data_IF_572555587912
#
_entry.id   IF_572555587912
#
_cell.length_a   1.000
_cell.length_b   1.000
_cell.length_c   1.000
_cell.angle_alpha   90.00
_cell.angle_beta   90.00
_cell.angle_gamma   90.00
#
_symmetry.space_group_name_H-M   'P 1'
#
loop_
_entity.id
_entity.type
_entity.pdbx_description
1 polymer ?
#
# COMPACT_ATOMS: atom_id res chain seq x y z
N UNK A 1 -24.70 9.45 13.23
CA UNK A 1 -23.53 10.29 13.40
C UNK A 1 -22.51 10.27 12.59
N UNK A 2 -22.11 11.72 12.21
CA UNK A 2 -21.69 12.02 10.80
C UNK A 2 -19.81 11.71 10.75
N UNK A 3 -19.33 10.73 10.24
CA UNK A 3 -17.62 10.54 10.54
C UNK A 3 -17.57 9.20 9.73
N UNK A 4 -16.34 9.19 10.13
CA UNK A 4 -15.12 8.04 9.08
C UNK A 4 -15.97 6.52 10.18
N UNK A 5 -16.54 5.65 9.33
CA UNK A 5 -17.17 4.45 10.39
C UNK A 5 -15.94 3.42 9.82
N UNK A 6 -15.16 3.18 9.33
CA UNK A 6 -14.54 1.95 8.87
C UNK A 6 -13.31 2.58 7.48
N UNK A 7 -12.00 2.11 7.29
CA UNK A 7 -11.21 2.47 6.33
C UNK A 7 -10.63 0.56 5.98
N UNK A 8 -10.64 0.47 4.66
CA UNK A 8 -10.08 -0.57 4.40
C UNK A 8 -8.15 0.27 3.48
N UNK A 9 -7.18 -1.00 3.55
CA UNK A 9 -6.18 -0.85 3.15
C UNK A 9 -5.69 -1.90 1.87
N UNK A 10 -5.36 -1.75 1.06
CA UNK A 10 -4.26 -2.54 0.05
C UNK A 10 -3.30 -2.05 -0.13
N UNK A 11 -2.06 -3.13 0.35
CA UNK A 11 -0.69 -2.42 -0.10
C UNK A 11 -0.10 -3.18 -1.25
N UNK A 12 0.58 -3.30 -2.22
CA UNK A 12 1.64 -4.16 -2.83
C UNK A 12 2.14 -5.07 -2.13
N UNK A 13 2.56 -6.30 -2.67
CA UNK A 13 3.66 -7.07 -2.26
C UNK A 13 4.50 -7.12 -2.27
N UNK A 14 5.24 -6.79 -3.41
CA UNK A 14 6.99 -6.33 -3.56
C UNK A 14 7.23 -5.12 -3.21
N UNK A 15 8.66 -5.49 -2.07
CA UNK A 15 9.25 -4.72 -1.30
C UNK A 15 10.46 -4.16 -1.76
N UNK A 16 11.40 -2.80 -1.89
CA UNK A 16 12.82 -2.56 -2.59
C UNK A 16 12.70 -1.63 -0.91
N UNK A 17 13.91 -1.87 -0.70
CA UNK A 17 14.94 -1.31 0.44
C UNK A 17 15.13 0.15 0.24
N UNK A 18 14.78 0.78 1.01
CA UNK A 18 14.87 2.68 0.46
C UNK A 18 16.50 2.83 0.25
N UNK A 19 16.94 2.19 1.40
CA UNK A 19 19.03 2.26 1.51
C UNK A 19 18.91 2.28 0.07
N UNK A 20 18.61 0.99 -0.45
CA UNK A 20 19.19 0.38 -2.13
C UNK A 20 18.89 1.31 -3.16
N UNK A 21 17.63 2.17 -3.10
CA UNK A 21 17.28 3.01 -4.04
C UNK A 21 18.35 4.26 -3.57
N UNK A 22 18.46 4.82 -2.20
CA UNK A 22 19.42 6.19 -2.26
C UNK A 22 20.72 5.64 -2.54
N UNK A 23 21.59 4.14 -2.58
CA UNK A 23 22.62 3.53 -3.01
C UNK A 23 22.77 3.57 -4.38
N UNK A 24 21.21 3.43 -5.34
CA UNK A 24 21.46 3.34 -6.93
C UNK A 24 21.82 5.29 -7.48
N UNK A 25 20.60 5.66 -6.39
CA UNK A 25 20.67 7.00 -7.00
C UNK A 25 22.13 7.91 -6.48
N UNK A 26 22.57 7.33 -5.86
CA UNK A 26 23.74 8.18 -4.92
C UNK A 26 23.38 8.98 -4.15
N UNK A 27 22.54 9.09 -3.19
CA UNK A 27 21.14 10.16 -2.65
C UNK A 27 21.23 9.77 -1.29
N UNK A 28 20.79 10.25 -0.23
CA UNK A 28 20.68 9.94 0.58
C UNK A 28 19.98 8.82 1.27
N UNK A 29 20.44 7.67 1.96
CA UNK A 29 19.56 6.62 2.31
C UNK A 29 18.72 6.54 3.37
N UNK A 30 17.84 6.73 3.12
CA UNK A 30 16.40 6.41 3.85
C UNK A 30 16.41 5.14 4.37
N UNK A 31 15.51 5.41 6.19
CA UNK A 31 15.06 3.93 6.26
C UNK A 31 13.84 3.48 5.93
N UNK A 32 13.72 1.83 6.03
CA UNK A 32 12.56 1.56 5.92
C UNK A 32 12.45 0.92 4.00
N UNK A 33 11.24 0.25 3.86
CA UNK A 33 10.87 0.15 2.32
C UNK A 33 9.81 0.96 1.41
N UNK A 34 10.32 0.35 0.52
CA UNK A 34 9.04 1.33 -0.56
C UNK A 34 8.04 -0.13 -1.02
N UNK A 35 6.81 0.09 -0.93
CA UNK A 35 5.81 -0.92 -1.55
C UNK A 35 6.05 -0.75 -3.40
N UNK A 36 5.71 -1.69 -3.82
CA UNK A 36 6.64 -1.51 -5.05
C UNK A 36 5.09 -2.71 -6.21
N UNK A 37 4.13 -2.00 -6.61
CA UNK A 37 3.07 -2.87 -7.14
C UNK A 37 3.19 -3.91 -8.43
N UNK A 38 3.05 -4.92 -8.72
CA UNK A 38 2.91 -5.89 -9.71
C UNK A 38 2.52 -5.30 -10.85
N UNK A 39 2.26 -6.69 -11.64
CA UNK A 39 1.34 -6.35 -13.10
C UNK A 39 -0.06 -6.51 -12.76
N UNK A 40 -0.34 -6.88 -11.88
CA UNK A 40 -1.57 -7.32 -11.21
C UNK A 40 -2.15 -6.37 -10.33
N UNK A 41 -1.64 -5.82 -9.63
CA UNK A 41 -1.24 -4.44 -8.39
C UNK A 41 -2.26 -3.26 -8.93
N UNK A 42 -3.03 -3.00 -10.47
CA UNK A 42 -3.09 -1.82 -10.36
C UNK A 42 -3.96 -0.62 -9.36
N UNK A 43 -4.65 0.36 -9.80
CA UNK A 43 -5.57 1.28 -9.37
C UNK A 43 -6.60 0.66 -8.99
N UNK A 44 -7.10 0.17 -9.75
CA UNK A 44 -8.43 -0.83 -9.76
C UNK A 44 -9.02 -1.56 -9.01
N UNK A 45 -7.67 -2.75 -9.24
CA UNK A 45 -7.63 -3.93 -8.41
C UNK A 45 -7.58 -3.32 -7.10
N UNK A 46 -6.44 -2.81 -6.88
CA UNK A 46 -6.57 -2.31 -5.25
C UNK A 46 -7.15 -1.47 -4.53
N UNK A 47 -8.02 -0.83 -5.79
CA UNK A 47 -9.01 -0.14 -4.67
C UNK A 47 -10.10 -0.77 -4.14
N UNK A 48 -10.60 -2.12 -5.30
CA UNK A 48 -11.63 -3.13 -4.98
C UNK A 48 -11.67 -3.51 -3.58
N UNK A 49 -10.26 -4.31 -3.73
CA UNK A 49 -9.47 -4.79 -2.44
C UNK A 49 -9.87 -4.22 -1.36
N UNK A 50 -8.85 -2.83 -1.59
CA UNK A 50 -9.23 -2.09 -0.48
C UNK A 50 -10.60 -1.58 0.36
N UNK A 51 -11.49 -1.18 -0.73
CA UNK A 51 -12.96 -1.62 -0.72
C UNK A 51 -14.11 -2.68 0.18
N UNK A 52 -13.67 -4.00 -0.80
CA UNK A 52 -14.02 -5.16 -0.02
C UNK A 52 -13.38 -5.25 1.72
N UNK A 53 -11.97 -4.69 2.26
CA UNK A 53 -11.91 -5.23 3.56
C UNK A 53 -12.55 -3.69 4.30
N UNK A 54 -12.87 -2.74 3.58
CA UNK A 54 -13.51 -1.92 4.44
C UNK A 54 -15.12 -2.19 5.04
N UNK A 55 -15.72 -3.15 4.13
CA UNK A 55 -17.03 -3.30 4.59
C UNK A 55 -17.03 -4.83 4.78
N UNK A 56 -15.89 -5.52 5.24
CA UNK A 56 -15.56 -6.41 5.98
C UNK A 56 -15.65 -6.13 7.52
N UNK A 57 -14.99 -5.44 7.83
CA UNK A 57 -14.31 -4.43 9.11
C UNK A 57 -16.18 -3.92 9.56
N UNK A 58 -16.93 -4.11 8.70
CA UNK A 58 -18.36 -3.41 9.73
C UNK A 58 -19.02 -4.54 9.45
N UNK A 59 -18.65 -5.62 9.20
CA UNK A 59 -19.45 -6.90 9.30
C UNK A 59 -19.17 -7.99 10.03
N UNK A 60 -18.46 -7.53 11.15
CA UNK A 60 -18.10 -8.49 12.95
C UNK A 60 -18.26 -7.04 13.91
#
# INVERSE_FOLDING_TARGET
MVGIKSYGVCIPYYRVSRAEIGKFWESFQLPGEKAVANFDEDAVTMGVEAWAMCLCALLI
#
